data_IF_804260565739
#
_entry.id   IF_804260565739
#
_cell.length_a   1.000
_cell.length_b   1.000
_cell.length_c   1.000
_cell.angle_alpha   90.00
_cell.angle_beta   90.00
_cell.angle_gamma   90.00
#
_symmetry.space_group_name_H-M   'P 1'
#
loop_
_entity.id
_entity.type
_entity.pdbx_description
1 polymer ?
#
# COMPACT_ATOMS: atom_id res chain seq x y z
N UNK A 1 -56.73 6.25 -77.16
CA UNK A 1 -56.49 6.31 -75.70
C UNK A 1 -56.21 5.55 -75.21
N UNK A 2 -54.62 5.45 -74.35
CA UNK A 2 -53.95 4.63 -74.20
C UNK A 2 -53.62 3.70 -73.72
N UNK A 3 -52.69 2.27 -73.69
CA UNK A 3 -51.62 1.24 -73.09
C UNK A 3 -52.54 0.51 -71.92
N UNK A 4 -52.38 -1.05 -72.13
CA UNK A 4 -50.98 -1.24 -71.65
C UNK A 4 -51.27 -3.25 -71.97
N UNK A 5 -50.28 -3.73 -72.59
CA UNK A 5 -50.70 -4.87 -72.89
C UNK A 5 -48.81 -5.63 -72.65
N UNK A 6 -49.15 -6.39 -72.17
CA UNK A 6 -47.68 -7.94 -72.04
C UNK A 6 -46.95 -7.81 -71.08
N UNK A 7 -46.54 -9.09 -70.52
CA UNK A 7 -45.90 -9.96 -69.98
C UNK A 7 -44.20 -9.49 -70.67
N UNK A 8 -43.51 -9.84 -69.76
CA UNK A 8 -42.02 -10.47 -69.74
C UNK A 8 -41.31 -10.47 -71.06
N UNK A 9 -40.27 -9.82 -71.46
CA UNK A 9 -38.88 -10.27 -70.93
C UNK A 9 -37.10 -9.56 -70.73
N UNK A 10 -36.79 -9.80 -70.05
CA UNK A 10 -35.23 -10.01 -69.72
C UNK A 10 -34.13 -9.03 -70.42
N UNK A 11 -32.99 -8.71 -69.05
CA UNK A 11 -31.51 -8.46 -69.23
C UNK A 11 -31.35 -6.87 -69.62
N UNK A 12 -30.39 -6.23 -68.74
CA UNK A 12 -28.60 -6.34 -68.75
C UNK A 12 -28.33 -5.91 -67.36
N UNK A 13 -27.03 -6.53 -66.80
CA UNK A 13 -26.15 -5.63 -65.84
C UNK A 13 -26.17 -4.69 -64.64
N UNK A 14 -25.18 -5.59 -63.56
CA UNK A 14 -24.53 -4.75 -62.82
C UNK A 14 -23.87 -6.06 -62.02
N UNK A 15 -22.49 -6.41 -62.47
CA UNK A 15 -21.52 -7.10 -61.66
C UNK A 15 -21.61 -6.59 -59.81
N UNK A 16 -21.84 -6.84 -58.83
CA UNK A 16 -20.82 -6.28 -58.03
C UNK A 16 -20.87 -8.07 -57.29
N UNK A 17 -19.49 -8.36 -57.20
CA UNK A 17 -19.11 -9.68 -56.41
C UNK A 17 -19.45 -9.07 -54.90
N UNK A 18 -20.17 -9.78 -53.74
CA UNK A 18 -20.09 -9.44 -52.53
C UNK A 18 -19.50 -10.77 -52.26
N UNK A 19 -18.27 -10.93 -51.72
CA UNK A 19 -17.89 -11.83 -50.67
C UNK A 19 -18.76 -12.34 -49.84
N UNK A 20 -18.03 -13.78 -49.50
CA UNK A 20 -18.91 -14.69 -48.58
C UNK A 20 -19.10 -14.33 -47.37
N UNK A 21 -20.24 -13.80 -46.69
CA UNK A 21 -20.95 -13.71 -45.17
C UNK A 21 -20.04 -14.54 -44.09
N UNK A 22 -18.63 -15.00 -43.98
CA UNK A 22 -18.13 -15.49 -42.85
C UNK A 22 -18.89 -15.29 -41.81
N UNK A 23 -19.39 -16.40 -41.29
CA UNK A 23 -20.14 -16.35 -40.17
C UNK A 23 -18.39 -16.27 -38.49
N UNK A 24 -18.42 -14.91 -38.94
CA UNK A 24 -17.74 -14.79 -37.81
C UNK A 24 -18.40 -15.09 -36.77
N UNK A 25 -18.14 -16.36 -35.70
CA UNK A 25 -18.31 -16.56 -34.69
C UNK A 25 -17.50 -15.36 -33.86
N UNK A 26 -18.20 -14.96 -33.54
CA UNK A 26 -17.20 -14.09 -31.93
C UNK A 26 -17.30 -14.99 -30.76
N UNK A 27 -15.78 -15.53 -30.56
CA UNK A 27 -15.80 -16.29 -29.38
C UNK A 27 -16.36 -15.43 -28.23
N UNK A 28 -17.31 -15.81 -27.80
CA UNK A 28 -17.85 -15.45 -26.64
C UNK A 28 -16.42 -15.36 -25.69
N UNK A 29 -15.69 -14.27 -25.39
CA UNK A 29 -15.01 -13.93 -24.65
C UNK A 29 -15.25 -14.39 -23.17
N UNK A 30 -15.58 -15.53 -22.46
CA UNK A 30 -16.16 -15.82 -21.46
C UNK A 30 -15.34 -14.92 -20.32
N UNK A 31 -16.21 -14.20 -19.76
CA UNK A 31 -16.04 -13.02 -18.83
C UNK A 31 -14.75 -13.61 -17.73
N UNK A 32 -13.97 -13.98 -18.07
CA UNK A 32 -13.46 -14.96 -16.50
C UNK A 32 -13.46 -13.74 -15.85
N UNK A 33 -14.36 -13.95 -14.85
CA UNK A 33 -14.65 -12.98 -13.61
C UNK A 33 -13.41 -13.45 -12.91
N UNK A 34 -11.93 -12.77 -12.80
CA UNK A 34 -10.89 -12.84 -12.03
C UNK A 34 -11.59 -12.24 -10.91
N UNK A 35 -11.88 -13.75 -9.93
CA UNK A 35 -12.54 -13.07 -8.74
C UNK A 35 -11.04 -12.06 -7.86
N UNK A 36 -10.71 -11.25 -7.79
CA UNK A 36 -10.37 -9.80 -7.28
C UNK A 36 -10.37 -10.47 -5.85
N UNK A 37 -8.88 -11.45 -5.26
CA UNK A 37 -8.93 -11.52 -3.89
C UNK A 37 -9.06 -10.14 -3.55
N UNK A 38 -9.82 -8.95 -2.80
CA UNK A 38 -10.21 -8.31 -2.15
C UNK A 38 -9.39 -8.62 -0.88
N UNK A 39 -8.68 -7.77 -0.27
CA UNK A 39 -8.07 -8.06 0.71
C UNK A 39 -9.20 -7.73 2.14
N UNK A 40 -9.24 -8.45 3.09
CA UNK A 40 -10.36 -8.13 3.85
C UNK A 40 -10.06 -7.26 4.69
N UNK A 41 -10.99 -6.83 5.10
CA UNK A 41 -10.69 -5.45 6.33
C UNK A 41 -9.92 -5.27 6.80
N UNK A 42 -9.50 -6.71 8.39
CA UNK A 42 -8.82 -6.73 9.14
C UNK A 42 -7.38 -6.75 8.63
N UNK A 43 -7.10 -7.24 7.64
CA UNK A 43 -5.71 -7.52 6.83
C UNK A 43 -5.45 -6.11 6.46
N UNK A 44 -6.15 -5.75 6.06
CA UNK A 44 -5.67 -3.91 5.38
C UNK A 44 -5.55 -3.30 6.41
N UNK A 45 -6.28 -2.93 7.36
CA UNK A 45 -5.99 -1.79 9.05
C UNK A 45 -4.71 -3.01 8.99
N UNK A 46 -4.22 -3.65 9.22
CA UNK A 46 -2.83 -4.27 9.78
C UNK A 46 -1.72 -3.74 8.70
N UNK A 47 -1.88 -3.90 7.24
CA UNK A 47 -1.30 -3.73 6.26
C UNK A 47 -0.83 -2.05 6.37
N UNK A 48 -1.83 -1.61 6.30
CA UNK A 48 -1.74 -0.28 6.72
C UNK A 48 -1.03 0.81 7.93
N UNK A 49 -1.38 -0.35 9.64
CA UNK A 49 -0.65 -0.06 10.52
C UNK A 49 0.80 -0.38 10.40
N UNK A 50 1.65 -1.43 9.62
CA UNK A 50 2.52 -1.71 9.36
C UNK A 50 3.38 -0.96 8.11
N UNK A 51 2.70 -0.34 7.79
CA UNK A 51 3.31 0.07 6.31
C UNK A 51 3.51 1.68 6.97
N UNK A 52 2.72 2.71 7.73
CA UNK A 52 3.24 3.59 8.81
C UNK A 52 3.61 3.38 9.68
N UNK A 53 3.78 2.51 10.83
CA UNK A 53 4.03 2.37 11.81
C UNK A 53 4.27 0.64 12.05
N UNK A 54 5.53 0.87 12.60
CA UNK A 54 6.67 -0.52 12.87
C UNK A 54 6.29 -0.96 14.33
N UNK A 55 5.00 -0.34 14.71
CA UNK A 55 5.32 -0.23 16.43
C UNK A 55 5.70 0.75 17.07
N UNK A 56 5.58 1.02 18.35
CA UNK A 56 5.95 2.16 19.24
C UNK A 56 7.15 1.87 19.24
N UNK A 57 8.14 1.46 18.74
CA UNK A 57 10.03 1.15 19.10
C UNK A 57 10.36 2.85 18.28
N UNK A 58 11.21 3.23 19.31
CA UNK A 58 12.14 4.33 18.86
C UNK A 58 10.75 5.64 19.69
N UNK A 59 9.93 5.65 20.11
CA UNK A 59 9.62 6.60 20.86
C UNK A 59 10.60 6.88 22.24
N UNK A 60 11.22 6.07 23.12
CA UNK A 60 12.08 6.31 23.79
C UNK A 60 13.70 7.58 23.77
N UNK A 61 13.86 7.30 22.63
CA UNK A 61 14.78 8.94 22.69
C UNK A 61 14.11 10.10 22.46
N UNK A 62 12.91 9.76 22.10
CA UNK A 62 11.76 11.59 22.13
C UNK A 62 11.51 11.37 23.85
N UNK A 63 10.92 10.89 23.97
CA UNK A 63 10.32 10.90 25.97
C UNK A 63 11.95 11.21 26.48
N UNK A 64 12.77 10.40 25.72
CA UNK A 64 13.90 10.65 26.82
C UNK A 64 14.22 12.29 26.83
N UNK A 65 14.06 12.93 25.80
CA UNK A 65 14.70 13.90 25.12
C UNK A 65 13.76 15.21 25.76
N UNK A 66 12.25 14.95 25.58
CA UNK A 66 11.31 15.91 25.83
C UNK A 66 10.67 16.09 26.99
N UNK A 67 11.13 14.61 28.16
CA UNK A 67 10.29 14.25 29.09
C UNK A 67 8.91 13.88 29.27
N UNK A 68 8.54 13.12 30.17
CA UNK A 68 7.58 12.61 30.25
C UNK A 68 6.13 13.03 29.38
N UNK A 69 5.52 14.39 29.77
CA UNK A 69 4.54 15.43 30.09
C UNK A 69 4.78 15.63 28.44
N UNK A 70 6.06 16.15 28.34
CA UNK A 70 5.70 17.00 26.63
C UNK A 70 5.47 15.57 25.83
N UNK A 71 5.98 14.76 25.69
CA UNK A 71 5.90 13.91 24.78
C UNK A 71 4.23 12.87 25.02
N UNK A 72 3.77 13.13 25.88
CA UNK A 72 2.41 12.17 26.19
C UNK A 72 1.74 13.88 25.63
N UNK A 73 1.87 14.55 25.89
CA UNK A 73 0.78 15.95 25.14
C UNK A 73 1.44 16.14 23.56
N UNK A 74 2.60 15.83 23.30
CA UNK A 74 3.34 15.72 21.66
C UNK A 74 1.91 14.57 21.34
N UNK A 75 1.72 13.38 21.22
CA UNK A 75 1.23 11.90 21.08
C UNK A 75 -0.02 12.40 20.92
N UNK A 76 -0.57 13.26 22.23
CA UNK A 76 -2.09 13.16 22.42
C UNK A 76 -2.63 14.38 20.94
N UNK A 77 -1.99 15.73 20.91
CA UNK A 77 -2.36 16.51 20.36
C UNK A 77 -2.12 16.34 18.78
N UNK A 78 -0.98 15.64 18.59
CA UNK A 78 -0.28 15.75 17.10
C UNK A 78 -1.28 14.90 16.60
N UNK A 79 -1.98 13.75 16.28
CA UNK A 79 -2.79 13.14 15.51
C UNK A 79 -4.09 13.93 14.99
N UNK A 80 -4.34 14.72 16.07
CA UNK A 80 -5.70 15.36 16.21
C UNK A 80 -5.57 16.63 14.87
N UNK A 81 -4.18 17.13 15.09
CA UNK A 81 -4.19 18.46 14.21
C UNK A 81 -3.24 17.75 12.92
N UNK A 82 -3.24 16.68 12.90
CA UNK A 82 -2.37 16.53 11.30
C UNK A 82 -3.19 14.96 10.95
N UNK A 83 -2.81 13.97 11.74
CA UNK A 83 -3.57 12.93 11.46
C UNK A 83 -5.06 12.47 10.38
N UNK A 84 -5.61 12.76 11.43
CA UNK A 84 -7.03 13.14 11.56
C UNK A 84 -7.90 13.87 10.28
N UNK A 85 -7.22 15.38 9.92
CA UNK A 85 -7.69 15.64 8.99
C UNK A 85 -6.89 15.05 7.97
N UNK A 86 -5.98 14.46 7.60
CA UNK A 86 -5.34 14.17 6.42
C UNK A 86 -5.85 12.91 6.40
N UNK A 87 -6.60 11.76 6.99
CA UNK A 87 -7.09 11.03 6.92
C UNK A 87 -8.55 11.16 6.20
N UNK A 88 -9.41 12.28 7.07
CA UNK A 88 -10.16 12.52 6.38
C UNK A 88 -10.37 13.27 4.99
N UNK A 89 -9.71 13.84 4.11
CA UNK A 89 -9.30 14.38 2.84
C UNK A 89 -9.12 13.25 2.19
N UNK A 90 -8.04 12.05 2.36
CA UNK A 90 -7.94 11.04 1.77
C UNK A 90 -9.20 10.05 1.84
N UNK A 91 -9.65 9.87 3.05
CA UNK A 91 -11.34 9.12 2.64
C UNK A 91 -12.68 10.05 1.53
N UNK A 92 -12.67 11.40 1.78
CA UNK A 92 -13.51 12.03 0.59
C UNK A 92 -13.00 11.92 -0.82
N UNK A 93 -11.09 12.17 -0.94
CA UNK A 93 -10.91 11.77 -2.08
C UNK A 93 -10.87 10.53 -2.77
N UNK A 94 -10.88 9.60 -1.77
CA UNK A 94 -11.02 8.30 -2.14
C UNK A 94 -12.52 7.82 -2.67
N UNK A 95 -13.29 8.19 -2.18
CA UNK A 95 -14.68 8.06 -2.78
C UNK A 95 -15.05 8.62 -3.46
N UNK A 96 -14.82 10.07 -3.80
CA UNK A 96 -14.61 10.45 -5.40
C UNK A 96 -14.29 10.26 -6.55
N UNK A 97 -12.94 9.65 -6.29
CA UNK A 97 -11.75 9.24 -7.45
C UNK A 97 -12.15 7.64 -7.25
N UNK A 98 -13.23 6.54 -7.50
CA UNK A 98 -12.82 5.56 -7.44
C UNK A 98 -12.33 4.93 -8.34
N UNK A 99 -10.49 4.84 -7.95
CA UNK A 99 -9.64 4.21 -9.13
C UNK A 99 -8.44 3.84 -8.30
N UNK A 100 -7.38 2.65 -8.86
CA UNK A 100 -6.25 1.99 -8.13
C UNK A 100 -5.25 2.95 -7.96
N UNK A 101 -4.88 4.30 -8.18
CA UNK A 101 -4.13 5.13 -8.19
C UNK A 101 -4.06 6.21 -7.07
N UNK A 102 -4.85 5.88 -6.08
CA UNK A 102 -5.04 6.88 -4.99
C UNK A 102 -4.30 8.29 -5.42
N UNK A 103 -3.60 8.51 -4.89
CA UNK A 103 -2.58 9.95 -4.23
C UNK A 103 -2.69 10.84 -5.89
N UNK A 104 -2.11 9.58 -6.84
CA UNK A 104 -1.85 10.09 -7.80
C UNK A 104 -2.97 10.74 -9.02
N UNK A 105 -3.69 9.56 -8.92
CA UNK A 105 -5.10 9.90 -9.73
C UNK A 105 -5.67 11.52 -8.92
N UNK A 106 -5.21 11.62 -7.72
CA UNK A 106 -6.14 12.96 -7.04
C UNK A 106 -4.84 14.26 -7.67
N UNK A 107 -3.80 13.80 -7.39
CA UNK A 107 -2.77 15.29 -8.01
C UNK A 107 -2.97 15.25 -9.22
N UNK A 108 -3.42 14.17 -10.52
CA UNK A 108 -3.87 14.66 -12.11
C UNK A 108 -5.09 14.87 -12.22
N UNK A 109 -6.33 14.83 -11.04
CA UNK A 109 -7.39 15.38 -11.18
C UNK A 109 -7.50 16.95 -10.78
N UNK A 110 -6.73 17.14 -9.86
CA UNK A 110 -6.36 18.82 -9.09
C UNK A 110 -5.57 19.71 -9.84
N UNK A 111 -4.55 19.00 -10.46
CA UNK A 111 -3.13 19.73 -10.59
C UNK A 111 -2.83 19.77 -12.11
N UNK A 112 -3.30 18.68 -12.50
CA UNK A 112 -2.96 17.84 -14.22
C UNK A 112 -1.83 16.98 -14.11
N UNK A 113 -1.69 16.55 -15.23
CA UNK A 113 -0.96 15.39 -15.80
C UNK A 113 0.79 15.26 -14.91
N UNK A 114 1.71 16.32 -15.51
CA UNK A 114 2.58 16.53 -14.93
C UNK A 114 3.17 16.73 -13.94
N UNK A 115 1.73 17.06 -12.31
CA UNK A 115 2.07 16.95 -11.10
C UNK A 115 1.42 15.70 -10.93
N UNK A 116 0.68 14.61 -11.14
CA UNK A 116 0.29 13.37 -10.93
C UNK A 116 1.56 12.75 -11.04
N UNK A 117 2.01 12.62 -11.96
CA UNK A 117 3.37 11.73 -12.19
C UNK A 117 3.85 11.93 -11.38
N UNK A 118 5.02 13.62 -11.33
CA UNK A 118 5.59 13.87 -9.92
C UNK A 118 5.40 13.39 -8.68
N UNK A 119 4.08 13.20 -8.16
CA UNK A 119 3.81 12.85 -6.95
C UNK A 119 3.77 10.97 -6.84
N UNK A 120 4.00 10.49 -8.03
CA UNK A 120 4.02 9.40 -8.02
C UNK A 120 5.30 8.97 -8.24
N UNK A 121 6.07 9.51 -9.01
CA UNK A 121 8.13 9.58 -8.69
C UNK A 121 7.99 10.00 -7.60
N UNK A 122 7.95 10.85 -6.53
CA UNK A 122 8.25 11.58 -4.93
C UNK A 122 7.80 9.96 -4.05
N UNK A 123 6.44 9.64 -4.18
CA UNK A 123 5.99 8.19 -3.46
C UNK A 123 6.75 7.21 -3.48
N UNK A 124 7.18 6.90 -4.83
CA UNK A 124 7.83 5.21 -5.03
C UNK A 124 9.41 5.88 -5.11
N UNK A 125 10.16 6.58 -4.63
CA UNK A 125 11.68 7.10 -4.39
C UNK A 125 11.38 6.95 -2.75
N UNK A 126 10.44 7.58 -1.99
CA UNK A 126 10.32 7.39 -0.21
C UNK A 126 9.93 5.38 -0.20
N UNK A 127 9.38 5.19 -0.92
CA UNK A 127 8.82 3.73 -0.68
C UNK A 127 10.14 2.79 -0.96
N UNK A 128 11.47 3.29 -2.14
CA UNK A 128 12.47 2.54 -2.24
C UNK A 128 13.39 2.52 -1.39
N UNK A 129 13.39 4.06 -1.08
CA UNK A 129 13.83 4.54 0.58
C UNK A 129 13.66 3.82 2.04
N UNK A 130 12.44 3.70 2.03
CA UNK A 130 11.75 2.93 3.04
C UNK A 130 12.09 1.43 3.21
N UNK A 131 11.73 0.67 1.96
CA UNK A 131 12.51 -0.79 2.00
C UNK A 131 13.36 -0.94 1.73
N UNK A 132 14.72 0.17 1.26
CA UNK A 132 16.00 -0.03 1.82
C UNK A 132 16.28 -0.20 3.27
N UNK A 133 16.01 0.53 3.64
CA UNK A 133 16.00 0.70 5.24
C UNK A 133 15.84 -0.04 6.25
N UNK A 134 15.14 -0.88 6.01
CA UNK A 134 14.52 -2.08 7.09
C UNK A 134 15.67 -3.21 7.45
N UNK A 135 16.07 -3.74 5.95
CA UNK A 135 17.31 -4.72 6.17
C UNK A 135 18.46 -4.00 6.98
N UNK A 136 19.06 -3.45 6.79
CA UNK A 136 19.90 -2.52 7.09
C UNK A 136 19.42 -1.90 8.55
N UNK A 137 18.13 -1.45 9.24
CA UNK A 137 17.77 -1.60 10.31
C UNK A 137 18.21 -3.22 11.30
N UNK A 138 17.38 -4.13 10.81
CA UNK A 138 17.80 -5.34 11.57
C UNK A 138 18.86 -6.29 11.32
N UNK A 139 20.14 -5.82 10.59
CA UNK A 139 21.49 -6.35 10.56
C UNK A 139 21.84 -5.18 12.13
N UNK A 140 21.51 -3.71 11.70
CA UNK A 140 22.28 -2.41 12.98
C UNK A 140 21.69 -3.40 14.50
N UNK A 141 20.24 -4.12 14.45
CA UNK A 141 20.08 -4.80 15.54
C UNK A 141 20.74 -6.16 15.98
N UNK A 142 21.30 -6.53 14.97
CA UNK A 142 21.52 -8.08 15.12
C UNK A 142 23.41 -8.09 15.47
N UNK A 143 23.73 -6.93 15.21
CA UNK A 143 25.18 -6.22 15.45
C UNK A 143 25.32 -6.08 16.38
N UNK A 144 24.32 -6.18 17.47
CA UNK A 144 24.06 -5.95 19.26
C UNK A 144 24.05 -6.81 19.76
N UNK A 145 23.68 -8.39 19.07
CA UNK A 145 23.34 -9.84 19.78
C UNK A 145 24.96 -10.51 19.16
N UNK A 146 25.29 -10.42 17.92
CA UNK A 146 26.34 -10.88 17.79
C UNK A 146 27.46 -9.76 16.95
N UNK A 147 28.84 -9.59 17.40
CA UNK A 147 29.56 -8.87 17.80
C UNK A 147 30.53 -9.01 16.39
N UNK A 148 30.31 -10.67 15.62
CA UNK A 148 30.85 -10.92 14.25
C UNK A 148 30.58 -10.08 13.28
N UNK A 149 29.29 -9.57 13.61
CA UNK A 149 28.56 -8.73 11.90
C UNK A 149 29.12 -7.26 12.18
N UNK A 150 30.09 -7.35 13.33
CA UNK A 150 30.83 -5.89 13.00
C UNK A 150 31.81 -5.51 11.85
N UNK A 151 31.90 -6.43 11.50
CA UNK A 151 33.51 -6.30 10.28
C UNK A 151 32.21 -5.85 9.15
N UNK A 152 33.15 -4.99 7.96
CA UNK A 152 32.50 -4.47 7.26
C UNK A 152 32.22 -5.19 6.32
N UNK A 153 32.44 -6.52 5.86
CA UNK A 153 32.68 -7.28 4.64
C UNK A 153 32.10 -8.25 5.32
N UNK A 154 31.41 -8.41 6.59
CA UNK A 154 30.23 -9.06 6.38
C UNK A 154 28.76 -8.50 6.92
N UNK A 155 29.18 -7.50 7.65
CA UNK A 155 27.70 -6.65 7.40
C UNK A 155 27.03 -6.41 6.10
N UNK A 156 28.36 -6.08 5.05
CA UNK A 156 27.69 -6.11 3.56
C UNK A 156 26.47 -7.36 3.08
N UNK A 157 27.41 -8.47 3.56
CA UNK A 157 27.11 -9.81 3.19
C UNK A 157 25.33 -9.98 3.54
N UNK A 158 25.56 -9.91 5.01
CA UNK A 158 24.46 -10.21 5.82
C UNK A 158 23.43 -9.06 5.10
N UNK A 159 23.50 -7.80 4.76
CA UNK A 159 22.68 -6.93 3.80
C UNK A 159 22.24 -7.72 3.02
N UNK A 160 23.02 -8.06 2.01
CA UNK A 160 22.59 -8.57 1.09
C UNK A 160 21.84 -9.92 1.05
N UNK A 161 22.08 -10.99 1.85
CA UNK A 161 21.82 -12.00 2.21
C UNK A 161 19.99 -11.58 2.45
N UNK A 162 19.77 -10.77 4.13
CA UNK A 162 18.59 -10.12 3.99
C UNK A 162 17.70 -9.58 3.59
N UNK A 163 18.64 -8.73 2.40
CA UNK A 163 17.55 -8.70 1.39
C UNK A 163 17.21 -9.32 0.14
N UNK A 164 18.36 -10.26 0.15
CA UNK A 164 17.59 -11.83 -1.08
C UNK A 164 16.60 -12.47 -0.05
N UNK A 165 16.79 -12.77 0.81
CA UNK A 165 15.73 -13.66 1.66
C UNK A 165 14.38 -12.87 1.84
N UNK A 166 14.38 -11.50 2.11
CA UNK A 166 13.08 -10.55 1.99
C UNK A 166 12.64 -10.94 0.55
N UNK A 167 13.24 -10.83 -0.40
CA UNK A 167 12.95 -10.80 -1.66
C UNK A 167 12.40 -11.52 -2.68
N UNK A 168 12.88 -13.28 -1.41
CA UNK A 168 12.18 -14.52 -2.00
C UNK A 168 11.02 -14.77 -0.92
N UNK A 169 10.97 -14.28 0.09
CA UNK A 169 9.48 -14.14 0.83
C UNK A 169 8.43 -13.25 0.41
N UNK A 170 8.60 -12.32 -0.36
CA UNK A 170 8.01 -11.94 -1.05
C UNK A 170 7.52 -11.98 -2.38
N UNK A 171 7.32 -13.10 -3.08
CA UNK A 171 7.24 -13.62 -4.11
C UNK A 171 6.58 -14.72 -3.60
N UNK A 172 6.57 -15.11 -2.48
CA UNK A 172 6.06 -16.98 -1.77
C UNK A 172 4.25 -16.18 -1.38
N UNK A 173 3.59 -14.94 -2.07
CA UNK A 173 2.36 -14.72 -2.07
C UNK A 173 2.05 -13.63 -0.83
N UNK A 174 1.42 -12.26 -1.58
CA UNK A 174 0.51 -11.38 -0.46
C UNK A 174 -0.09 -12.02 -0.24
N UNK A 175 -1.31 -12.96 0.07
CA UNK A 175 -1.67 -13.19 0.77
C UNK A 175 -1.67 -13.86 2.01
N UNK A 176 -0.52 -14.93 2.33
CA UNK A 176 0.46 -15.54 3.23
C UNK A 176 0.44 -14.26 4.43
N UNK A 177 1.25 -13.57 3.64
CA UNK A 177 1.86 -11.97 4.21
C UNK A 177 0.86 -11.25 5.12
N UNK A 178 -0.34 -11.12 4.18
CA UNK A 178 -0.90 -10.53 5.39
C UNK A 178 -1.57 -11.17 6.49
N UNK A 179 -1.90 -12.72 6.38
CA UNK A 179 -2.00 -13.57 7.97
C UNK A 179 -0.87 -12.60 8.74
N UNK A 180 0.35 -13.16 8.02
CA UNK A 180 1.94 -13.40 8.67
C UNK A 180 2.09 -11.79 9.74
N UNK A 181 1.59 -11.03 8.84
CA UNK A 181 1.59 -9.83 9.43
C UNK A 181 0.76 -9.13 10.59
N UNK A 182 -0.21 -9.97 10.53
CA UNK A 182 -1.56 -9.76 12.01
C UNK A 182 -0.81 -10.24 13.24
N UNK A 183 -0.64 -11.75 12.76
CA UNK A 183 0.54 -12.73 13.71
C UNK A 183 1.86 -11.76 14.47
N UNK A 184 2.46 -11.20 13.46
CA UNK A 184 3.27 -10.55 13.78
C UNK A 184 3.43 -9.44 15.06
N UNK A 185 2.37 -8.81 14.30
CA UNK A 185 1.80 -7.26 15.12
C UNK A 185 1.15 -7.65 16.25
N UNK A 186 0.24 -8.72 16.51
CA UNK A 186 -0.18 -9.10 17.72
C UNK A 186 0.86 -9.36 18.78
N UNK A 187 1.95 -10.17 18.37
CA UNK A 187 3.12 -10.33 18.99
C UNK A 187 4.03 -9.52 19.57
N UNK A 188 4.33 -8.54 18.90
CA UNK A 188 4.98 -7.36 18.79
C UNK A 188 4.26 -5.97 20.18
N UNK A 189 2.91 -5.89 19.59
CA UNK A 189 2.64 -5.29 20.35
C UNK A 189 2.22 -5.65 22.08
N UNK A 190 1.99 -7.21 21.96
CA UNK A 190 1.49 -7.76 23.15
C UNK A 190 2.76 -7.50 24.33
N UNK A 191 4.08 -7.71 23.92
CA UNK A 191 5.16 -7.16 25.21
C UNK A 191 4.61 -5.28 25.62
N UNK A 192 4.16 -4.36 24.70
CA UNK A 192 3.72 -3.26 25.47
C UNK A 192 2.44 -2.96 26.08
N UNK A 193 1.65 -4.07 25.37
CA UNK A 193 0.32 -3.94 26.34
C UNK A 193 0.60 -4.40 27.49
N UNK A 194 1.21 -5.51 27.86
CA UNK A 194 2.12 -5.71 29.36
C UNK A 194 2.51 -4.59 29.90
N UNK A 195 3.71 -4.20 28.95
CA UNK A 195 4.86 -3.33 30.04
C UNK A 195 3.73 -2.09 30.41
N UNK A 196 2.35 -1.37 29.27
CA UNK A 196 1.89 -0.60 29.51
C UNK A 196 0.81 -0.89 31.01
N UNK A 197 0.12 -2.58 31.18
CA UNK A 197 -0.57 -2.39 32.16
C UNK A 197 0.13 -2.42 33.13
N UNK A 198 1.27 -2.94 33.41
CA UNK A 198 2.28 -3.06 35.04
C UNK A 198 2.39 -1.70 35.07
N UNK A 199 2.65 -0.62 34.14
CA UNK A 199 3.12 0.50 34.32
C UNK A 199 2.18 1.95 34.80
N UNK A 200 0.62 1.38 34.30
CA UNK A 200 -0.69 2.67 34.78
C UNK A 200 -0.32 2.59 36.43
N UNK A 201 -0.49 1.45 37.11
CA UNK A 201 -0.76 1.41 39.05
C UNK A 201 0.82 2.05 39.24
N UNK A 202 1.82 1.90 38.48
CA UNK A 202 2.76 2.53 38.89
C UNK A 202 3.29 3.95 38.51
N UNK A 203 1.99 4.77 37.88
CA UNK A 203 2.18 6.25 37.34
C UNK A 203 2.26 7.18 38.36
N UNK A 204 3.41 7.64 39.05
CA UNK A 204 3.55 8.74 39.50
C UNK A 204 3.50 10.29 39.07
N UNK A 205 1.85 10.48 39.20
CA UNK A 205 1.98 12.39 38.23
C UNK A 205 2.67 13.04 38.64
N UNK A 206 3.23 12.90 40.19
CA UNK A 206 3.91 14.36 40.66
C UNK A 206 5.55 14.22 40.04
N UNK A 207 6.41 13.20 39.54
CA UNK A 207 7.38 12.88 38.45
C UNK A 207 7.08 13.60 36.95
N UNK A 208 6.02 14.31 36.65
CA UNK A 208 5.69 14.82 35.33
C UNK A 208 6.08 16.06 35.59
N UNK A 209 6.29 16.85 36.61
CA UNK A 209 6.10 17.99 37.04
C UNK A 209 7.97 18.58 37.85
N UNK A 210 8.62 17.41 38.26
CA UNK A 210 9.62 17.74 38.66
C UNK A 210 10.40 17.32 37.68
N UNK A 211 10.91 17.46 37.21
CA UNK A 211 12.22 17.69 35.95
C UNK A 211 13.59 17.77 36.82
#
# INVERSE_FOLDING_TARGET
MAQKIESHPSTITTATTEPPQTTQDHPITTTTTTKNHKLTLIPLIFLIYFEVAGGPYGEEPAVKAAGPLLAILGFLIFPFIWSVPEALITAELSTTFPGNGGFVIWADKAFGPFWGSLMGTWKFLTGVINIASFPVLCISYLENIFPVLSSGVSRKLAILGSTLFLSFVNYTGLTIVGYVAVVLGVISLAPFIIMSLIAIPKIHPHRWISL
#
